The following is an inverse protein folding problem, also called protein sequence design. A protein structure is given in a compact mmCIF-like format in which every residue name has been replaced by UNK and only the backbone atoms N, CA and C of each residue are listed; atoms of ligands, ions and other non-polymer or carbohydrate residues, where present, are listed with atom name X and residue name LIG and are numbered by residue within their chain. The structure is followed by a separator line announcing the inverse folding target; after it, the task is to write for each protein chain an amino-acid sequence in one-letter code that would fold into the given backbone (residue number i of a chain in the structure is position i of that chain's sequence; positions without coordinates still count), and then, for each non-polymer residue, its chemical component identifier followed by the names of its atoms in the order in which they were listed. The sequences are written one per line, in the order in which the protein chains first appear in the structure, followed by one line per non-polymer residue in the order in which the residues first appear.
data_IF_468866437326
#
_entry.id   IF_468866437326
#
_cell.length_a   1.000
_cell.length_b   1.000
_cell.length_c   1.000
_cell.angle_alpha   90.00
_cell.angle_beta   90.00
_cell.angle_gamma   90.00
#
_symmetry.space_group_name_H-M   'P 1'
#
loop_
_entity.id
_entity.type
_entity.pdbx_description
1 polymer ?
#
# COMPACT_ATOMS: atom_id res chain seq x y z
N UNK A 1 17.24 3.10 -5.81
CA UNK A 1 16.38 3.59 -5.18
C UNK A 1 15.93 5.11 -5.65
N UNK A 2 14.65 5.05 -5.47
CA UNK A 2 14.26 6.53 -5.77
C UNK A 2 14.71 7.66 -5.69
N UNK A 3 15.12 8.71 -6.27
CA UNK A 3 15.61 9.91 -5.28
C UNK A 3 14.27 10.66 -4.98
N UNK A 4 14.52 11.25 -3.72
CA UNK A 4 13.37 11.93 -2.68
C UNK A 4 12.40 13.13 -3.74
N UNK A 5 12.93 13.59 -5.05
CA UNK A 5 12.22 14.10 -6.03
C UNK A 5 11.05 13.02 -6.62
N UNK A 6 11.36 12.10 -7.08
CA UNK A 6 10.65 11.12 -7.41
C UNK A 6 9.44 10.69 -6.68
N UNK A 7 9.80 10.40 -5.57
CA UNK A 7 8.69 9.78 -4.47
C UNK A 7 7.97 11.25 -4.13
N UNK A 8 8.32 12.02 -4.09
CA UNK A 8 7.16 13.10 -3.73
C UNK A 8 6.52 13.46 -4.86
N UNK A 9 6.56 13.36 -6.08
CA UNK A 9 6.23 13.26 -7.39
C UNK A 9 5.12 12.53 -7.44
N UNK A 10 5.05 11.30 -7.38
CA UNK A 10 4.25 10.33 -6.57
C UNK A 10 3.75 10.22 -6.11
N UNK A 11 3.89 10.88 -4.69
CA UNK A 11 2.99 10.92 -3.91
C UNK A 11 1.95 11.82 -3.82
N UNK A 12 2.25 12.84 -5.11
CA UNK A 12 1.32 14.16 -5.26
C UNK A 12 0.41 13.50 -6.14
N UNK A 13 0.93 12.14 -6.86
CA UNK A 13 -0.56 11.95 -8.30
C UNK A 13 -0.95 10.95 -7.15
N UNK A 14 -1.30 10.28 -5.61
CA UNK A 14 -2.15 9.65 -4.95
C UNK A 14 -3.63 10.34 -4.97
N UNK A 15 -3.38 11.58 -5.12
CA UNK A 15 -4.54 12.54 -4.86
C UNK A 15 -5.28 13.26 -6.14
N UNK A 16 -5.12 12.37 -7.41
CA UNK A 16 -5.81 12.28 -8.67
C UNK A 16 -7.16 12.40 -8.53
N UNK A 17 -7.47 13.02 -9.30
CA UNK A 17 -9.10 12.87 -9.66
C UNK A 17 -9.53 11.08 -10.48
N UNK A 18 -8.48 10.61 -11.09
CA UNK A 18 -8.87 9.50 -11.97
C UNK A 18 -8.27 8.03 -10.91
N UNK A 19 -8.63 7.26 -10.48
CA UNK A 19 -8.13 6.08 -9.66
C UNK A 19 -7.03 5.41 -10.77
N UNK A 20 -7.06 5.23 -12.11
CA UNK A 20 -6.17 4.64 -12.63
C UNK A 20 -4.44 5.57 -12.74
N UNK A 21 -4.50 6.88 -12.66
CA UNK A 21 -3.52 7.61 -11.79
C UNK A 21 -3.26 7.00 -10.43
N UNK A 22 -4.00 6.98 -9.81
CA UNK A 22 -3.55 7.24 -7.90
C UNK A 22 -3.43 5.57 -7.83
N UNK A 23 -3.92 4.90 -8.75
CA UNK A 23 -3.53 3.11 -8.76
C UNK A 23 -1.68 3.03 -9.38
N UNK A 24 -1.48 3.85 -10.66
CA UNK A 24 0.06 3.57 -10.90
C UNK A 24 0.65 4.53 -9.92
N UNK A 25 0.40 5.35 -9.31
CA UNK A 25 0.79 6.23 -8.29
C UNK A 25 1.29 5.29 -7.37
N UNK A 26 0.45 4.20 -6.89
CA UNK A 26 0.44 3.18 -5.58
C UNK A 26 1.83 1.89 -6.11
N UNK A 27 1.65 1.68 -7.63
CA UNK A 27 2.07 0.41 -7.93
C UNK A 27 3.48 1.07 -8.16
N UNK A 28 4.13 2.34 -8.47
CA UNK A 28 5.20 3.11 -8.63
C UNK A 28 6.16 3.12 -7.24
N UNK A 29 5.33 3.78 -6.47
CA UNK A 29 5.71 3.69 -5.03
C UNK A 29 6.08 2.21 -4.30
N UNK A 30 5.81 1.39 -4.39
CA UNK A 30 5.64 0.11 -3.76
C UNK A 30 6.62 -0.62 -4.93
N UNK A 31 7.02 -0.28 -6.54
CA UNK A 31 8.12 -1.15 -7.29
C UNK A 31 9.04 -0.07 -6.86
N UNK A 32 9.73 1.05 -6.73
CA UNK A 32 10.42 1.74 -6.07
C UNK A 32 10.91 2.30 -4.74
N UNK A 33 10.18 1.69 -3.71
CA UNK A 33 10.38 1.66 -2.58
C UNK A 33 11.42 0.51 -2.18
N UNK A 34 12.00 0.34 -1.54
CA UNK A 34 12.60 -0.63 -0.69
C UNK A 34 11.89 -0.90 0.45
N UNK A 35 12.14 -2.31 1.47
CA UNK A 35 12.12 -2.79 2.73
C UNK A 35 12.31 -1.68 3.63
N UNK A 36 11.09 -1.55 4.48
CA UNK A 36 11.35 -0.17 5.46
C UNK A 36 11.68 1.36 5.09
N UNK A 37 11.21 1.39 3.89
CA UNK A 37 11.13 2.50 3.31
C UNK A 37 9.30 2.97 3.75
N UNK A 38 10.14 4.26 4.88
CA UNK A 38 8.69 4.92 5.88
C UNK A 38 7.68 5.50 5.12
N UNK A 39 8.66 6.56 4.17
CA UNK A 39 7.97 7.59 3.38
C UNK A 39 6.89 6.62 2.44
N UNK A 40 7.53 6.07 1.35
CA UNK A 40 6.23 5.23 0.65
C UNK A 40 5.25 4.32 1.70
N UNK A 41 5.80 3.85 2.62
CA UNK A 41 4.84 2.95 3.32
C UNK A 41 3.97 3.91 3.62
N UNK A 42 3.81 4.86 4.41
CA UNK A 42 2.90 5.93 4.66
C UNK A 42 2.01 6.36 3.63
N UNK A 43 2.87 6.92 2.99
CA UNK A 43 1.84 7.53 1.45
C UNK A 43 0.84 6.03 0.87
N UNK A 44 1.23 4.69 0.90
CA UNK A 44 0.41 4.03 0.27
C UNK A 44 -0.36 3.38 1.33
N UNK A 45 -0.24 3.49 2.18
CA UNK A 45 -1.15 2.85 3.85
C UNK A 45 -2.41 4.13 3.62
N UNK A 46 -1.81 5.19 3.69
CA UNK A 46 -3.20 6.19 3.63
C UNK A 46 -3.98 5.90 2.06
N UNK A 47 -3.98 4.86 1.34
CA UNK A 47 -4.81 4.82 -0.39
C UNK A 47 -5.67 3.02 0.39
N UNK A 48 -5.28 2.96 1.46
CA UNK A 48 -6.23 1.24 1.78
C UNK A 48 -7.93 1.86 1.88
N UNK A 49 -7.87 2.91 2.52
CA UNK A 49 -9.39 4.03 2.28
C UNK A 49 -9.71 4.25 1.13
N UNK A 50 -9.12 4.61 -0.23
CA UNK A 50 -9.85 4.72 -1.73
C UNK A 50 -10.79 4.14 -1.86
N UNK A 51 -11.39 6.06 -2.54
CA UNK A 51 -13.26 5.09 -3.09
C UNK A 51 -12.52 3.78 -3.81
N UNK A 52 -12.06 3.68 -4.80
CA UNK A 52 -11.49 2.47 -5.92
C UNK A 52 -11.15 1.44 -5.34
N UNK A 53 -11.76 0.45 -5.38
CA UNK A 53 -11.49 -1.26 -5.02
C UNK A 53 -10.07 -1.31 -5.51
N UNK A 54 -9.51 -1.39 -6.75
CA UNK A 54 -8.46 -1.81 -7.34
C UNK A 54 -6.91 -0.54 -6.65
N UNK A 55 -7.34 0.61 -6.13
CA UNK A 55 -6.55 1.39 -5.22
C UNK A 55 -6.44 0.79 -3.89
N UNK A 56 -7.15 0.00 -3.44
CA UNK A 56 -7.22 -0.08 -2.32
C UNK A 56 -6.50 -1.50 -2.44
N UNK A 57 -6.62 -2.56 -3.19
CA UNK A 57 -6.37 -4.12 -3.17
C UNK A 57 -4.78 -3.77 -3.71
N UNK A 58 -4.42 -2.74 -4.71
CA UNK A 58 -2.24 -2.38 -5.16
C UNK A 58 -2.15 -1.90 -4.01
N UNK A 59 -2.53 -1.10 -3.06
CA UNK A 59 -2.11 -0.58 -1.74
C UNK A 59 -1.88 -2.01 -0.98
N UNK A 60 -2.51 -2.70 -0.82
CA UNK A 60 -2.27 -3.91 -0.01
C UNK A 60 -1.27 -4.77 -0.06
N UNK A 61 -1.12 -5.11 -1.91
CA UNK A 61 0.51 -5.97 -2.41
C UNK A 61 1.33 -4.95 -2.19
N UNK A 62 1.40 -3.50 -2.27
CA UNK A 62 2.75 -2.80 -2.35
C UNK A 62 2.89 -2.61 -1.13
N UNK A 63 2.39 -2.67 -0.17
CA UNK A 63 2.83 -2.75 1.25
C UNK A 63 3.41 -3.80 1.56
N UNK A 64 3.33 -4.86 1.51
CA UNK A 64 3.44 -6.57 1.15
C UNK A 64 4.95 -6.42 1.17
N UNK A 65 5.47 -5.81 -0.22
CA UNK A 65 6.71 -5.58 -0.47
C UNK A 65 7.76 -4.44 0.38
N UNK A 66 7.29 -3.09 0.69
CA UNK A 66 7.74 -2.33 1.19
C UNK A 66 7.90 -1.87 2.56
N UNK A 67 7.22 -2.89 3.14
CA UNK A 67 6.99 -2.85 4.74
C UNK A 67 8.04 -3.94 5.48
N UNK A 68 8.87 -3.31 6.79
CA UNK A 68 9.40 -4.40 7.58
C UNK A 68 8.32 -5.30 8.03
N UNK A 69 8.45 -6.53 8.46
CA UNK A 69 7.68 -7.47 9.08
C UNK A 69 8.00 -7.22 10.40
N UNK A 70 6.73 -6.84 11.40
CA UNK A 70 6.45 -6.82 12.51
C UNK A 70 6.12 -5.64 12.96
N UNK A 71 6.07 -4.57 11.88
CA UNK A 71 5.33 -3.72 11.47
C UNK A 71 3.85 -3.24 12.01
N UNK A 72 3.77 -2.49 13.28
CA UNK A 72 2.12 -2.83 14.05
C UNK A 72 0.87 -2.73 13.26
N UNK A 73 1.57 -0.89 12.55
CA UNK A 73 0.75 0.01 12.43
C UNK A 73 0.31 -0.52 11.21
N UNK A 74 1.06 -1.00 9.81
CA UNK A 74 0.89 -1.27 9.20
C UNK A 74 -0.43 -2.72 8.90
N UNK A 75 0.16 -3.67 10.37
CA UNK A 75 -0.83 -4.71 10.19
C UNK A 75 -2.05 -4.83 10.32
N UNK A 76 -2.13 -3.34 11.25
CA UNK A 76 -3.64 -3.73 11.74
C UNK A 76 -4.80 -2.23 10.97
N UNK A 77 -3.97 -1.77 9.89
CA UNK A 77 -4.10 -1.32 9.07
C UNK A 77 -4.66 -2.22 7.88
N UNK A 78 -3.97 -3.06 7.86
CA UNK A 78 -4.39 -4.40 6.57
C UNK A 78 -5.16 -5.23 7.34
N UNK A 79 -5.37 -5.61 8.30
CA UNK A 79 -6.12 -6.45 9.13
C UNK A 79 -7.51 -5.29 8.82
N UNK A 80 -7.80 -4.32 8.77
CA UNK A 80 -8.88 -3.68 9.02
C UNK A 80 -9.95 -4.12 7.31
N UNK A 81 -9.07 -3.87 6.05
CA UNK A 81 -9.59 -4.21 5.00
C UNK A 81 -9.69 -5.74 4.61
N UNK A 82 -9.66 -6.48 5.99
CA UNK A 82 -10.56 -8.14 6.02
C UNK A 82 -12.11 -7.97 5.91
N UNK A 83 -12.32 -7.18 6.40
CA UNK A 83 -13.88 -6.53 5.90
C UNK A 83 -14.17 -5.53 4.80
N UNK A 84 -13.60 -5.51 3.87
CA UNK A 84 -14.02 -4.50 2.83
C UNK A 84 -14.46 -5.19 2.08
N UNK A 85 -15.37 -4.16 1.26
CA UNK A 85 -16.74 -4.33 0.70
C UNK A 85 -16.36 -5.14 -0.83
N UNK A 86 -15.70 -5.54 -1.06
CA UNK A 86 -14.73 -5.65 -2.50
C UNK A 86 -14.11 -6.72 -2.09
N UNK A 87 -14.44 -7.91 -2.60
CA UNK A 87 -13.90 -9.51 -2.12
C UNK A 87 -12.39 -9.47 -2.86
N UNK A 88 -11.82 -9.22 -3.90
CA UNK A 88 -10.70 -8.77 -4.01
C UNK A 88 -10.04 -8.12 -3.06
N UNK A 89 -10.28 -7.20 -2.49
CA UNK A 89 -9.61 -6.09 -1.56
C UNK A 89 -9.44 -6.86 -0.25
N UNK A 90 -10.54 -7.79 0.08
CA UNK A 90 -10.15 -8.73 1.25
C UNK A 90 -9.15 -10.08 0.99
N UNK A 91 -9.52 -10.38 -0.38
CA UNK A 91 -7.85 -11.34 -0.96
C UNK A 91 -7.20 -11.21 -0.61
N UNK A 92 -6.49 -9.43 -0.96
CA UNK A 92 -5.31 -9.16 -1.10
C UNK A 92 -4.60 -8.88 0.36
N UNK A 93 -5.87 -8.70 1.57
CA UNK A 93 -5.48 -8.46 2.71
C UNK A 93 -5.39 -9.99 3.21
N UNK A 94 -5.91 -10.56 3.38
CA UNK A 94 -5.28 -12.03 4.02
C UNK A 94 -3.87 -12.40 3.24
N UNK A 95 -3.51 -12.41 2.17
CA UNK A 95 -1.91 -12.15 1.37
C UNK A 95 -1.36 -11.60 1.79
N UNK A 96 -1.31 -10.29 2.28
CA UNK A 96 -0.82 -8.85 2.65
C UNK A 96 0.07 -9.35 4.42
N UNK A 97 -1.06 -10.01 5.09
CA UNK A 97 -0.91 -10.26 6.86
C UNK A 97 0.25 -11.35 6.49
N UNK A 98 0.06 -12.31 5.91
CA UNK A 98 0.76 -13.15 5.84
C UNK A 98 2.53 -12.64 5.30
N UNK A 99 2.55 -11.65 5.17
CA UNK A 99 3.90 -11.38 4.57
C UNK A 99 4.29 -10.05 5.72
N UNK A 100 3.53 -9.50 6.75
CA UNK A 100 3.86 -8.19 6.93
C UNK A 100 3.56 -8.82 8.18
N UNK A 101 3.28 -9.77 8.93
CA UNK A 101 3.57 -10.35 10.49
C UNK A 101 4.62 -11.17 10.48
N UNK A 102 5.52 -10.69 11.81
CA UNK A 102 6.71 -11.69 11.96
C UNK A 102 6.34 -13.15 11.83
N UNK A 103 7.62 -13.57 11.51
CA UNK A 103 7.27 -15.22 11.60
C UNK A 103 8.61 -15.06 13.29
N UNK A 104 7.26 -15.72 13.74
CA UNK A 104 7.93 -16.30 15.63
C UNK A 104 9.16 -17.04 15.26
#
# INVERSE_FOLDING_TARGET
PGDASTVNALVARLGDAHWEVRRAAVQALGSAGRRGDKVSAVAVQGRLADEHWAVRQLALESLAQIVDRGDAGTRDAVAACLEDAHYAVRQAAVKALLQVVEKG
#
